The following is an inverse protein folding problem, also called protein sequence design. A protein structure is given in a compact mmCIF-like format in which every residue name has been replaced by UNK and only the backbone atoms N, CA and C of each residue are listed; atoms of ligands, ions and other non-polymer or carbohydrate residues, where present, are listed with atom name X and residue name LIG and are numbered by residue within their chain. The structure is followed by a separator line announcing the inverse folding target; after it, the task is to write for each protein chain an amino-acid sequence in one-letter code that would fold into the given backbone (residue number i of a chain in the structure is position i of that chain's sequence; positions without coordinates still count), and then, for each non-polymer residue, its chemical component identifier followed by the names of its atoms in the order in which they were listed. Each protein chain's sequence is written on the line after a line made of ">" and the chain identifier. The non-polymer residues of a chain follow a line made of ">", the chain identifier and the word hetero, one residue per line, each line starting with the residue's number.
data_IF_367275448664
#
_entry.id   IF_367275448664
#
_cell.length_a   1.000
_cell.length_b   1.000
_cell.length_c   1.000
_cell.angle_alpha   90.00
_cell.angle_beta   90.00
_cell.angle_gamma   90.00
#
_symmetry.space_group_name_H-M   'P 1'
#
loop_
_entity.id
_entity.type
_entity.pdbx_description
1 polymer ?
#
# COMPACT_ATOMS: atom_id res chain seq x y z
N UNK A 1 -11.10 -0.28 -17.77
CA UNK A 1 -12.25 -0.34 -16.81
C UNK A 1 -11.58 -1.12 -15.77
N UNK A 2 -11.14 -2.22 -15.82
CA UNK A 2 -10.29 -3.21 -14.82
C UNK A 2 -8.83 -2.90 -14.08
N UNK A 3 -8.06 -2.35 -14.73
CA UNK A 3 -6.81 -1.65 -14.34
C UNK A 3 -7.30 -0.37 -12.50
N UNK A 4 -7.98 0.24 -13.74
CA UNK A 4 -8.72 1.73 -13.00
C UNK A 4 -8.98 0.98 -11.50
N UNK A 5 -10.01 0.44 -11.24
CA UNK A 5 -10.82 -0.55 -10.84
C UNK A 5 -9.72 -1.24 -9.53
N UNK A 6 -8.52 -1.87 -9.80
CA UNK A 6 -7.48 -2.27 -9.22
C UNK A 6 -6.46 -1.20 -8.54
N UNK A 7 -6.27 -0.29 -9.17
CA UNK A 7 -5.28 1.05 -8.83
C UNK A 7 -5.97 1.96 -7.50
N UNK A 8 -7.54 2.01 -8.04
CA UNK A 8 -8.53 2.58 -6.77
C UNK A 8 -8.20 1.65 -5.42
N UNK A 9 -8.31 0.55 -5.68
CA UNK A 9 -8.60 -0.36 -4.65
C UNK A 9 -7.12 -0.67 -3.71
N UNK A 10 -6.12 -0.44 -4.27
CA UNK A 10 -5.25 -0.10 -4.05
C UNK A 10 -4.36 1.44 -2.91
N UNK A 11 -4.95 2.17 -3.50
CA UNK A 11 -4.80 3.73 -3.04
C UNK A 11 -5.49 3.52 -2.03
N UNK A 12 -7.20 3.39 -1.42
CA UNK A 12 -7.89 2.61 -0.78
C UNK A 12 -7.48 2.21 0.48
N UNK A 13 -6.67 0.99 -0.01
CA UNK A 13 -5.90 0.33 1.11
C UNK A 13 -4.63 1.23 1.44
N UNK A 14 -4.17 1.57 1.00
CA UNK A 14 -3.14 2.59 1.43
C UNK A 14 -3.46 4.00 2.70
N UNK A 15 -4.46 4.27 2.42
CA UNK A 15 -5.28 5.27 2.80
C UNK A 15 -5.28 4.42 4.19
N UNK A 16 -6.06 3.75 4.30
CA UNK A 16 -6.87 2.65 5.71
C UNK A 16 -5.47 2.74 6.14
N UNK A 17 -4.41 1.90 5.95
CA UNK A 17 -3.06 1.54 6.85
C UNK A 17 -2.43 2.82 7.27
N UNK A 18 -2.51 4.26 6.09
CA UNK A 18 -1.84 5.31 7.32
C UNK A 18 -2.98 5.84 8.10
N UNK A 19 -4.29 6.02 7.65
CA UNK A 19 -5.43 6.29 9.04
C UNK A 19 -5.39 5.89 10.09
N UNK A 20 -5.12 4.43 10.17
CA UNK A 20 -5.29 3.52 11.38
C UNK A 20 -4.13 3.69 12.40
N UNK A 21 -2.89 4.12 10.76
CA UNK A 21 -1.85 3.89 11.90
C UNK A 21 -1.58 5.55 12.96
N UNK A 22 -2.00 6.40 11.92
CA UNK A 22 -2.42 7.92 12.07
C UNK A 22 -3.15 7.67 14.05
N UNK A 23 -4.37 6.69 13.55
CA UNK A 23 -5.27 6.71 15.27
C UNK A 23 -4.78 6.53 16.10
N UNK A 24 -3.64 5.14 15.89
CA UNK A 24 -3.01 4.80 17.18
C UNK A 24 -2.25 5.41 17.56
N UNK A 25 -1.04 6.16 16.98
CA UNK A 25 -0.65 6.96 17.43
C UNK A 25 -0.94 8.21 17.84
N UNK A 26 -1.77 9.22 17.50
CA UNK A 26 -2.70 9.90 18.10
C UNK A 26 -3.75 9.46 19.82
N UNK A 27 -4.20 8.41 19.79
CA UNK A 27 -4.64 7.71 20.64
C UNK A 27 -3.58 7.07 21.80
N UNK A 28 -2.66 6.71 21.84
CA UNK A 28 -1.60 6.29 22.40
C UNK A 28 -1.13 7.52 22.71
N UNK A 29 -0.70 8.99 22.33
CA UNK A 29 -0.89 10.55 22.93
C UNK A 29 -1.56 10.83 23.96
N UNK A 30 -2.60 10.72 23.52
CA UNK A 30 -3.78 11.12 24.23
C UNK A 30 -3.73 10.49 25.46
N UNK A 31 -3.65 8.95 25.12
CA UNK A 31 -3.95 8.20 26.50
C UNK A 31 -2.47 8.30 27.74
N UNK A 32 -1.56 8.87 27.16
CA UNK A 32 -0.82 9.25 28.01
C UNK A 32 -1.06 10.43 29.19
N UNK A 33 -1.83 11.23 29.00
CA UNK A 33 -2.34 12.69 29.47
C UNK A 33 -4.00 12.10 30.42
N UNK A 34 -4.35 10.96 29.76
CA UNK A 34 -6.10 10.95 30.53
C UNK A 34 -5.74 9.57 30.52
N UNK A 35 -6.49 8.91 31.68
CA UNK A 35 -7.03 7.24 31.95
C UNK A 35 -8.41 6.57 31.14
N UNK A 36 -8.81 7.82 30.42
CA UNK A 36 -10.55 7.69 30.29
C UNK A 36 -10.39 7.21 28.42
N UNK A 37 -10.54 6.22 28.02
CA UNK A 37 -10.64 5.94 26.77
C UNK A 37 -11.64 6.79 25.82
N UNK A 38 -12.85 7.32 26.13
CA UNK A 38 -13.33 8.47 26.16
C UNK A 38 -13.02 9.71 25.98
N UNK A 39 -11.96 10.00 27.07
CA UNK A 39 -11.66 11.68 26.80
C UNK A 39 -10.31 11.19 26.06
N UNK A 40 -9.71 10.54 26.12
CA UNK A 40 -8.55 10.48 25.27
C UNK A 40 -9.18 10.40 23.48
N UNK A 41 -9.87 9.59 22.97
CA UNK A 41 -10.81 9.56 21.56
C UNK A 41 -11.08 11.08 21.68
N UNK A 42 -12.06 11.73 22.39
CA UNK A 42 -12.50 12.89 21.95
C UNK A 42 -11.21 14.40 22.30
N UNK A 43 -10.43 13.97 22.42
CA UNK A 43 -9.23 14.93 22.46
C UNK A 43 -8.48 14.85 20.95
N UNK A 44 -8.54 13.59 20.06
CA UNK A 44 -8.33 13.59 19.32
C UNK A 44 -8.88 13.63 17.82
N UNK A 45 -10.46 13.06 17.83
CA UNK A 45 -11.12 13.43 16.93
C UNK A 45 -11.32 14.59 15.94
N UNK A 46 -10.89 15.45 16.39
CA UNK A 46 -10.97 16.60 15.20
C UNK A 46 -9.67 16.30 14.12
N UNK A 47 -8.61 15.33 14.69
CA UNK A 47 -7.43 15.25 14.17
C UNK A 47 -7.03 14.03 13.19
N UNK A 48 -8.03 13.14 13.61
CA UNK A 48 -8.81 11.93 13.21
C UNK A 48 -9.54 11.83 11.46
N UNK A 49 -9.23 11.22 10.59
CA UNK A 49 -9.79 10.83 9.76
C UNK A 49 -11.19 11.20 9.50
N UNK A 50 -12.02 11.93 8.50
CA UNK A 50 -13.67 12.86 8.39
C UNK A 50 -14.18 11.61 8.43
N UNK A 51 -13.65 10.65 7.98
CA UNK A 51 -14.21 8.84 8.18
C UNK A 51 -14.43 8.63 9.87
N UNK A 52 -13.61 9.18 10.53
CA UNK A 52 -14.08 8.70 12.09
C UNK A 52 -14.93 9.84 12.67
N UNK A 53 -14.86 11.19 12.36
CA UNK A 53 -15.65 12.22 12.96
C UNK A 53 -16.97 12.16 12.59
N UNK A 54 -17.51 11.57 11.72
CA UNK A 54 -19.13 12.12 11.04
C UNK A 54 -20.02 10.73 11.71
N UNK A 55 -19.72 10.07 12.79
CA UNK A 55 -20.41 9.31 13.77
C UNK A 55 -21.00 9.23 14.94
N UNK A 56 -22.52 9.09 15.10
CA UNK A 56 -23.09 9.23 15.93
C UNK A 56 -22.54 9.13 17.45
N UNK A 57 -22.85 10.08 18.85
CA UNK A 57 -22.00 9.81 19.86
C UNK A 57 -22.70 8.99 21.12
N UNK A 58 -23.23 7.73 20.59
CA UNK A 58 -24.13 7.01 21.50
C UNK A 58 -23.56 5.89 22.32
N UNK A 59 -22.54 5.55 21.63
CA UNK A 59 -21.55 4.59 22.30
C UNK A 59 -20.11 4.66 21.26
N UNK A 60 -19.21 4.99 22.30
CA UNK A 60 -17.94 5.02 21.95
C UNK A 60 -17.46 3.21 21.58
N UNK A 61 -17.95 2.65 22.16
CA UNK A 61 -17.74 0.95 21.64
C UNK A 61 -18.06 0.63 20.47
N UNK A 62 -19.58 1.08 20.25
CA UNK A 62 -19.91 0.40 18.95
C UNK A 62 -19.03 1.35 18.09
N UNK A 63 -18.92 2.54 18.32
CA UNK A 63 -18.20 3.31 17.31
C UNK A 63 -16.34 2.95 16.78
N UNK A 64 -16.01 2.28 17.93
CA UNK A 64 -14.28 1.87 17.77
C UNK A 64 -14.73 1.19 17.08
N UNK A 65 -15.14 -0.19 17.54
CA UNK A 65 -15.55 -1.17 16.41
C UNK A 65 -16.06 -1.24 14.97
N UNK A 66 -16.86 -0.08 14.37
CA UNK A 66 -17.06 0.26 13.31
C UNK A 66 -16.11 1.06 12.31
N UNK A 67 -15.44 1.69 13.34
CA UNK A 67 -14.01 2.06 13.08
C UNK A 67 -12.87 0.22 12.46
N UNK A 68 -13.06 -0.29 13.41
CA UNK A 68 -12.01 -1.46 13.18
C UNK A 68 -12.71 -2.33 11.85
N UNK A 69 -13.68 -2.32 11.80
CA UNK A 69 -14.14 -3.16 10.69
C UNK A 69 -14.11 -2.70 9.65
N UNK A 70 -14.42 -1.18 9.68
CA UNK A 70 -14.18 -0.42 8.27
C UNK A 70 -13.05 -0.38 7.36
N UNK A 71 -11.80 -0.16 8.35
CA UNK A 71 -10.48 -0.17 7.90
C UNK A 71 -9.50 -1.58 7.60
N UNK A 72 -10.82 -2.83 8.16
CA UNK A 72 -10.48 -4.01 7.68
C UNK A 72 -8.42 -4.80 8.51
N UNK A 73 -8.23 -3.95 8.85
CA UNK A 73 -6.97 -4.22 9.56
C UNK A 73 -6.53 -5.40 10.43
N UNK A 74 -6.01 -6.32 10.80
CA UNK A 74 -6.22 -7.49 11.96
C UNK A 74 -5.21 -6.88 13.05
N UNK A 75 -4.24 -5.81 12.50
CA UNK A 75 -3.12 -5.29 13.85
C UNK A 75 -3.77 -4.24 14.42
N UNK A 76 -4.96 -3.67 13.60
CA UNK A 76 -6.01 -2.62 14.06
C UNK A 76 -7.24 -2.80 14.85
N UNK A 77 -7.69 -3.97 14.63
CA UNK A 77 -8.23 -4.76 15.26
C UNK A 77 -8.27 -5.01 16.52
N UNK A 78 -6.93 -6.14 16.51
CA UNK A 78 -6.27 -6.26 17.70
C UNK A 78 -5.89 -4.84 18.31
N UNK A 79 -5.82 -3.34 18.03
CA UNK A 79 -5.37 -2.40 18.94
C UNK A 79 -6.59 -2.10 19.50
N UNK A 80 -7.51 -1.61 18.86
CA UNK A 80 -9.16 -1.41 19.27
C UNK A 80 -9.61 -2.66 20.31
N UNK A 81 -9.67 -3.96 20.15
CA UNK A 81 -10.20 -4.43 21.20
C UNK A 81 -9.67 -4.76 22.47
N UNK A 82 -7.99 -4.33 22.44
CA UNK A 82 -7.42 -4.26 23.38
C UNK A 82 -7.38 -2.95 24.23
N UNK A 83 -7.51 -1.95 23.78
CA UNK A 83 -8.51 -0.86 23.82
C UNK A 83 -9.65 -0.82 24.73
N UNK A 84 -10.42 -1.87 24.61
CA UNK A 84 -11.57 -1.56 24.84
C UNK A 84 -11.71 -2.59 26.14
N UNK A 85 -10.90 -3.57 26.35
CA UNK A 85 -9.97 -4.28 27.10
C UNK A 85 -9.91 -3.81 28.44
N UNK A 86 -8.95 -2.75 27.93
CA UNK A 86 -8.77 -1.63 29.16
C UNK A 86 -9.71 -0.89 29.86
N UNK A 87 -10.36 -0.26 28.48
CA UNK A 87 -11.73 0.37 29.28
C UNK A 87 -12.96 -0.15 30.24
N UNK A 88 -12.89 -1.69 30.27
CA UNK A 88 -13.79 -2.23 30.98
C UNK A 88 -13.42 -2.82 31.97
N UNK A 89 -11.63 -2.92 32.15
CA UNK A 89 -10.88 -4.38 33.09
C UNK A 89 -9.99 -3.48 33.85
N UNK A 90 -9.85 -2.23 32.93
CA UNK A 90 -8.36 -1.54 33.49
C UNK A 90 -7.17 -2.11 33.38
N UNK A 91 -6.06 -1.71 34.44
CA UNK A 91 -4.72 -2.28 33.88
C UNK A 91 -3.71 -1.32 33.82
N UNK A 92 -2.72 -2.21 33.36
CA UNK A 92 -1.76 -0.75 32.55
C UNK A 92 -1.67 -0.80 31.11
N UNK A 93 -2.29 0.88 30.26
CA UNK A 93 -2.37 0.82 29.45
C UNK A 93 -1.22 0.23 28.48
N UNK A 94 0.21 1.08 28.94
CA UNK A 94 1.13 0.72 28.33
C UNK A 94 1.76 -0.50 28.05
N UNK A 95 1.51 -1.21 28.88
CA UNK A 95 1.94 -2.56 28.56
C UNK A 95 1.32 -3.35 27.79
N UNK A 96 -0.48 -3.28 27.61
CA UNK A 96 -1.25 -3.99 27.09
C UNK A 96 -1.66 -3.66 25.51
N UNK A 97 -0.99 -1.94 25.28
CA UNK A 97 -0.94 -1.75 24.00
C UNK A 97 0.43 -1.73 22.89
N UNK A 98 1.34 -1.92 23.64
CA UNK A 98 2.84 -2.42 23.35
C UNK A 98 2.69 -3.05 22.23
N UNK A 99 2.43 -4.19 22.26
CA UNK A 99 2.05 -5.47 20.69
C UNK A 99 1.09 -4.82 19.76
N UNK A 100 0.12 -4.50 19.92
CA UNK A 100 -1.11 -4.29 19.06
C UNK A 100 -0.34 -2.83 17.98
N UNK A 101 0.44 -1.99 19.37
CA UNK A 101 1.03 -0.66 18.52
C UNK A 101 1.96 -1.20 17.38
N UNK A 102 2.78 -1.90 18.12
CA UNK A 102 4.07 -2.21 16.91
C UNK A 102 3.87 -3.29 15.79
N UNK A 103 2.58 -3.71 16.01
CA UNK A 103 1.80 -4.79 14.68
C UNK A 103 1.16 -3.66 13.97
N UNK A 104 0.55 -2.76 14.43
CA UNK A 104 0.34 -1.86 13.38
C UNK A 104 1.04 -0.83 12.78
N UNK A 105 2.13 -0.68 13.15
CA UNK A 105 3.79 0.10 12.59
C UNK A 105 4.14 -1.12 11.83
N UNK A 106 4.21 -2.12 12.08
CA UNK A 106 5.16 -3.10 11.35
C UNK A 106 4.03 -3.08 10.16
N UNK A 107 3.06 -3.29 10.23
CA UNK A 107 1.83 -3.54 9.18
C UNK A 107 2.27 -2.24 7.95
N UNK A 108 2.15 -1.31 8.47
CA UNK A 108 2.40 0.07 7.65
C UNK A 108 3.58 -0.55 7.03
N UNK A 109 4.77 -0.46 7.69
CA UNK A 109 6.09 -0.62 7.59
C UNK A 109 6.70 -1.57 6.24
N UNK A 110 6.30 -2.29 6.80
CA UNK A 110 5.46 -3.55 5.64
C UNK A 110 4.95 -3.34 4.49
N UNK A 111 3.73 -3.16 4.27
CA UNK A 111 2.95 -2.69 3.34
C UNK A 111 3.78 -1.51 2.34
N UNK A 112 4.56 -0.69 3.25
CA UNK A 112 5.28 0.44 2.09
C UNK A 112 6.59 0.22 1.59
N UNK A 113 7.43 -0.82 2.40
CA UNK A 113 8.63 -1.61 1.92
C UNK A 113 8.14 -2.82 0.34
N UNK A 114 6.95 -3.47 0.65
CA UNK A 114 6.27 -4.29 -0.29
C UNK A 114 6.20 -3.45 -1.74
N UNK A 115 5.41 -2.01 -1.42
CA UNK A 115 5.21 -1.47 -2.30
C UNK A 115 6.73 -0.71 -3.14
N UNK A 116 7.16 -0.64 -2.58
CA UNK A 116 8.35 0.15 -3.09
C UNK A 116 9.60 -0.66 -3.59
N UNK A 117 9.09 -2.17 -3.09
CA UNK A 117 10.27 -2.90 -3.99
C UNK A 117 9.32 -3.67 -5.41
N UNK A 118 8.29 -3.65 -5.34
CA UNK A 118 7.07 -3.87 -6.59
C UNK A 118 7.64 -2.19 -7.42
N UNK A 119 7.79 -0.97 -7.16
CA UNK A 119 7.57 -0.25 -7.85
C UNK A 119 8.99 -0.09 -8.23
N UNK A 120 10.29 -0.61 -7.57
CA UNK A 120 11.46 -0.81 -8.28
C UNK A 120 11.76 -1.78 -9.86
N UNK A 121 10.63 -3.17 -9.29
CA UNK A 121 10.39 -4.07 -10.07
C UNK A 121 10.45 -3.58 -11.71
N UNK A 122 9.29 -2.88 -11.60
CA UNK A 122 8.54 -2.30 -12.70
C UNK A 122 9.07 -1.40 -13.69
N UNK A 123 10.37 -0.33 -12.76
CA UNK A 123 11.40 0.70 -12.83
C UNK A 123 12.48 -0.24 -13.90
N UNK A 124 13.02 -1.22 -13.14
CA UNK A 124 13.92 -2.22 -13.91
C UNK A 124 13.50 -2.50 -15.13
N UNK A 125 12.53 -3.16 -15.12
CA UNK A 125 12.09 -3.91 -16.63
C UNK A 125 11.85 -2.47 -17.87
N UNK A 126 11.05 -1.68 -17.25
CA UNK A 126 10.88 -0.08 -18.34
C UNK A 126 12.35 -0.11 -18.68
N UNK A 127 12.99 0.62 -17.59
CA UNK A 127 14.58 1.31 -17.89
C UNK A 127 15.16 0.12 -19.21
N UNK A 128 15.03 -1.01 -18.52
CA UNK A 128 15.90 -1.68 -19.64
C UNK A 128 15.21 -2.00 -20.93
N UNK A 129 13.70 -2.12 -21.57
CA UNK A 129 13.00 -2.03 -22.28
C UNK A 129 13.37 -0.51 -23.08
N UNK A 130 13.32 0.34 -22.54
CA UNK A 130 13.90 1.58 -23.49
C UNK A 130 15.14 1.80 -23.42
N UNK A 131 15.98 1.36 -22.71
CA UNK A 131 17.48 1.19 -23.17
C UNK A 131 17.72 0.12 -24.21
N UNK A 132 16.89 -1.06 -24.73
CA UNK A 132 17.30 -1.43 -25.74
C UNK A 132 16.31 -0.38 -27.25
N UNK A 133 15.25 0.16 -26.73
CA UNK A 133 14.77 1.14 -27.82
C UNK A 133 15.97 1.90 -28.39
N UNK A 134 17.09 2.59 -27.26
CA UNK A 134 17.67 3.24 -27.13
C UNK A 134 18.83 2.75 -28.58
N UNK A 135 19.27 1.75 -28.22
CA UNK A 135 20.18 0.90 -28.75
C UNK A 135 20.15 0.78 -30.24
N UNK A 136 18.62 0.77 -30.32
CA UNK A 136 18.02 0.44 -31.93
C UNK A 136 18.38 1.67 -32.48
N UNK A 137 17.72 3.24 -32.14
CA UNK A 137 18.04 3.90 -32.40
C UNK A 137 19.07 4.60 -32.70
N UNK A 138 20.04 4.50 -31.83
CA UNK A 138 21.89 4.20 -31.84
C UNK A 138 22.03 4.11 -32.99
N UNK A 139 21.98 2.44 -33.50
CA UNK A 139 22.43 1.68 -34.52
C UNK A 139 21.96 1.86 -35.43
N UNK A 140 20.60 2.48 -35.89
CA UNK A 140 20.21 3.76 -36.77
C UNK A 140 20.65 4.97 -37.68
N UNK A 141 21.22 5.77 -36.29
CA UNK A 141 21.71 7.01 -36.48
C UNK A 141 23.23 6.88 -37.17
N UNK A 142 23.79 6.05 -35.94
CA UNK A 142 25.07 6.03 -36.70
C UNK A 142 26.15 5.19 -37.02
N UNK A 143 24.93 4.14 -37.80
CA UNK A 143 25.54 2.83 -38.67
C UNK A 143 24.02 2.83 -40.10
N UNK A 144 24.23 3.36 -40.87
CA UNK A 144 22.74 3.26 -41.02
C UNK A 144 22.18 2.10 -42.10
N UNK A 145 23.48 2.17 -42.76
CA UNK A 145 23.90 0.98 -43.92
C UNK A 145 23.49 -0.27 -43.24
N UNK A 146 24.72 -0.69 -42.31
CA UNK A 146 24.01 -1.88 -41.03
C UNK A 146 22.52 -2.25 -40.83
N UNK A 147 21.91 -1.24 -40.31
CA UNK A 147 20.43 -1.07 -39.93
C UNK A 147 19.71 -1.31 -41.17
N UNK A 148 19.69 -0.83 -42.18
CA UNK A 148 18.81 -1.29 -43.61
C UNK A 148 19.38 -2.85 -43.60
N UNK A 149 20.41 -3.24 -43.75
CA UNK A 149 20.69 -4.78 -43.74
C UNK A 149 20.27 -5.34 -42.78
N UNK A 150 20.68 -5.32 -41.71
CA UNK A 150 19.53 -5.73 -40.52
C UNK A 150 17.82 -6.06 -40.45
N UNK A 151 17.49 -4.67 -41.57
CA UNK A 151 15.93 -4.54 -41.65
C UNK A 151 15.45 -5.66 -43.32
N UNK A 152 16.31 -5.68 -44.15
CA UNK A 152 15.94 -6.88 -45.31
C UNK A 152 16.42 -8.36 -44.61
N UNK A 153 16.68 -8.45 -43.41
CA UNK A 153 16.69 -10.08 -43.07
C UNK A 153 15.55 -10.49 -42.11
N UNK A 154 14.60 -10.91 -42.86
CA UNK A 154 13.22 -11.61 -42.28
C UNK A 154 13.91 -12.38 -40.75
N UNK A 155 14.97 -13.06 -40.55
CA UNK A 155 14.99 -13.68 -39.41
C UNK A 155 15.56 -12.70 -37.86
N UNK A 156 15.71 -11.19 -38.51
CA UNK A 156 15.76 -9.90 -37.85
C UNK A 156 14.68 -9.76 -37.77
N UNK A 157 13.89 -9.28 -38.38
CA UNK A 157 12.32 -9.11 -38.43
C UNK A 157 11.75 -9.84 -37.58
N UNK A 158 11.44 -11.25 -37.09
CA UNK A 158 11.27 -11.73 -36.54
C UNK A 158 11.71 -12.08 -34.88
N UNK A 159 12.65 -11.72 -34.99
CA UNK A 159 13.59 -11.80 -33.15
C UNK A 159 13.38 -9.63 -32.44
N UNK A 160 12.73 -9.18 -33.77
CA UNK A 160 12.61 -7.84 -33.01
C UNK A 160 11.19 -7.65 -32.62
N UNK A 161 10.24 -8.56 -33.93
CA UNK A 161 9.25 -8.59 -33.46
C UNK A 161 9.05 -9.60 -31.73
N UNK A 162 9.48 -10.32 -31.60
CA UNK A 162 9.55 -11.07 -30.51
C UNK A 162 10.13 -11.29 -29.57
N UNK A 163 11.08 -9.91 -28.96
CA UNK A 163 11.65 -9.21 -28.28
C UNK A 163 10.54 -8.12 -27.85
N UNK A 164 10.04 -7.52 -28.96
CA UNK A 164 8.30 -6.54 -28.83
C UNK A 164 7.21 -7.32 -27.94
N UNK A 165 6.94 -8.34 -28.47
CA UNK A 165 6.02 -8.89 -27.91
C UNK A 165 6.29 -9.91 -26.43
N UNK A 166 7.33 -10.22 -25.96
CA UNK A 166 7.97 -10.32 -24.42
C UNK A 166 8.32 -9.49 -23.79
N UNK A 167 8.63 -8.56 -24.39
CA UNK A 167 8.98 -7.05 -23.47
C UNK A 167 7.88 -6.69 -23.19
N UNK A 168 6.65 -6.55 -23.85
CA UNK A 168 5.33 -5.86 -23.80
C UNK A 168 4.16 -7.01 -22.82
N UNK A 169 4.65 -8.13 -22.94
CA UNK A 169 4.08 -9.09 -21.76
C UNK A 169 4.66 -9.45 -20.61
N UNK A 170 6.25 -9.35 -20.39
CA UNK A 170 6.68 -8.77 -19.35
C UNK A 170 6.53 -7.29 -18.52
N UNK A 171 6.82 -6.42 -19.35
CA UNK A 171 5.50 -5.19 -18.74
C UNK A 171 4.42 -5.24 -18.04
N UNK A 172 3.41 -6.25 -18.91
CA UNK A 172 1.79 -6.09 -18.57
C UNK A 172 1.92 -7.23 -17.33
N UNK A 173 2.96 -8.49 -17.37
CA UNK A 173 2.42 -9.18 -15.54
C UNK A 173 3.25 -8.48 -14.54
N UNK A 174 3.88 -7.73 -15.16
CA UNK A 174 5.14 -7.02 -13.75
C UNK A 174 3.73 -5.27 -13.23
N UNK A 175 3.44 -5.21 -14.18
CA UNK A 175 2.36 -3.79 -14.16
C UNK A 175 1.30 -4.55 -13.24
N UNK A 176 0.28 -5.64 -13.74
CA UNK A 176 -0.61 -6.36 -13.03
C UNK A 176 0.02 -6.96 -11.71
N UNK A 177 1.28 -7.22 -11.36
CA UNK A 177 1.75 -7.50 -10.24
C UNK A 177 1.68 -6.67 -9.18
N UNK A 178 2.19 -5.49 -9.72
CA UNK A 178 2.66 -3.99 -9.08
C UNK A 178 1.16 -3.67 -8.99
N UNK A 179 -0.36 -3.53 -9.39
CA UNK A 179 -1.50 -3.46 -8.89
C UNK A 179 -1.97 -4.64 -8.21
N UNK A 180 -1.46 -5.31 -7.87
CA UNK A 180 -1.93 -6.48 -7.12
C UNK A 180 -1.75 -7.13 -6.16
N UNK A 181 -1.95 -6.25 -4.75
CA UNK A 181 -1.32 -6.27 -3.63
C UNK A 181 -2.77 -7.41 -2.86
N UNK A 182 -2.60 -8.38 -3.78
CA UNK A 182 -3.35 -9.61 -2.89
C UNK A 182 -3.00 -9.78 -0.96
N UNK A 183 -3.13 -9.42 -0.43
CA UNK A 183 -3.42 -9.65 1.37
C UNK A 183 -3.58 -10.71 1.55
N UNK A 184 -3.64 -11.68 0.66
CA UNK A 184 -3.88 -13.18 0.97
C UNK A 184 -3.10 -13.64 2.02
N UNK A 185 -3.58 -13.41 3.34
CA UNK A 185 -3.31 -14.11 4.55
C UNK A 185 -2.19 -13.19 5.79
N UNK A 186 -2.59 -12.37 6.56
CA UNK A 186 -2.53 -12.38 7.91
C UNK A 186 -3.77 -12.20 8.45
#
# INVERSE_FOLDING_TARGET
>A
MFILKKRKKKDEMFHNIDAAYNFVNLMNVSMLSTTSVYEAYKSIENYVDADFANMSNEDIRTHLNEIATTYDINAFKMYINTLLIYDSDGGNYKEMQSIPTSLTQNTKIYYHKLDTRKFYKLVEITSLFALWICILVFIKICIPDYYALMMKDILYQIIMLGMLLIGSFLYYLTYMEYLNNNIRGM
#
